data_IF_321729775942
#
_entry.id   IF_321729775942
#
_cell.length_a   1.000
_cell.length_b   1.000
_cell.length_c   1.000
_cell.angle_alpha   90.00
_cell.angle_beta   90.00
_cell.angle_gamma   90.00
#
_symmetry.space_group_name_H-M   'P 1'
#
loop_
_entity.id
_entity.type
_entity.pdbx_description
1 polymer ?
#
# COMPACT_ATOMS: atom_id res chain seq x y z
N UNK A 1 20.73 -4.25 -41.09
CA UNK A 1 20.47 -3.52 -39.57
C UNK A 1 19.27 -3.24 -39.51
N UNK A 2 18.51 -3.47 -40.13
CA UNK A 2 16.55 -3.42 -40.10
C UNK A 2 15.87 -4.64 -39.04
N UNK A 3 16.29 -5.82 -39.16
CA UNK A 3 15.41 -7.06 -39.04
C UNK A 3 15.67 -7.01 -37.16
N UNK A 4 16.50 -6.57 -36.60
CA UNK A 4 16.78 -6.61 -34.49
C UNK A 4 15.89 -5.55 -34.63
N UNK A 5 15.80 -4.27 -35.21
CA UNK A 5 14.90 -3.12 -34.47
C UNK A 5 13.41 -3.27 -34.67
N UNK A 6 13.17 -4.06 -36.37
CA UNK A 6 11.46 -4.60 -36.66
C UNK A 6 11.02 -6.00 -35.66
N UNK A 7 11.60 -6.90 -35.17
CA UNK A 7 11.34 -7.79 -34.10
C UNK A 7 11.39 -7.07 -32.72
N UNK A 8 12.41 -6.36 -32.11
CA UNK A 8 12.15 -5.50 -31.01
C UNK A 8 10.87 -4.62 -30.97
N UNK A 9 10.56 -4.50 -31.90
CA UNK A 9 9.01 -3.43 -32.03
C UNK A 9 8.18 -4.39 -31.81
N UNK A 10 7.98 -5.38 -32.31
CA UNK A 10 7.08 -6.17 -32.83
C UNK A 10 6.98 -7.12 -30.87
N UNK A 11 7.80 -7.39 -30.29
CA UNK A 11 8.24 -8.05 -29.31
C UNK A 11 7.31 -7.15 -27.88
N UNK A 12 7.89 -5.90 -28.11
CA UNK A 12 7.33 -4.38 -27.59
C UNK A 12 5.63 -4.26 -27.61
N UNK A 13 5.22 -4.40 -28.91
CA UNK A 13 3.68 -4.26 -29.38
C UNK A 13 2.76 -5.42 -28.55
N UNK A 14 4.02 -6.38 -28.50
CA UNK A 14 3.14 -7.85 -28.28
C UNK A 14 3.45 -7.96 -26.73
N UNK A 15 3.94 -7.23 -26.09
CA UNK A 15 3.90 -7.22 -24.62
C UNK A 15 2.43 -6.18 -23.94
N UNK A 16 3.10 -5.11 -25.06
CA UNK A 16 1.81 -4.14 -24.53
C UNK A 16 0.34 -4.58 -24.51
N UNK A 17 0.12 -5.45 -25.96
CA UNK A 17 -1.47 -6.38 -25.43
C UNK A 17 -1.70 -6.92 -24.67
N UNK A 18 -0.80 -7.95 -24.23
CA UNK A 18 -0.73 -8.77 -23.18
C UNK A 18 -1.02 -8.21 -21.54
N UNK A 19 -0.06 -6.98 -21.34
CA UNK A 19 -0.55 -5.98 -20.25
C UNK A 19 -2.29 -5.48 -20.24
N UNK A 20 -2.40 -5.31 -21.47
CA UNK A 20 -4.06 -4.47 -21.53
C UNK A 20 -4.68 -5.93 -21.37
N UNK A 21 -4.50 -7.04 -22.12
CA UNK A 21 -5.32 -8.35 -21.34
C UNK A 21 -5.25 -8.54 -19.96
N UNK A 22 -4.14 -8.41 -19.22
CA UNK A 22 -3.89 -8.76 -18.03
C UNK A 22 -4.63 -7.59 -16.74
N UNK A 23 -4.49 -6.43 -17.56
CA UNK A 23 -5.65 -5.20 -16.90
C UNK A 23 -7.41 -5.54 -17.14
N UNK A 24 -7.40 -5.72 -18.65
CA UNK A 24 -8.84 -6.46 -18.45
C UNK A 24 -9.05 -7.28 -17.52
N UNK A 25 -8.43 -8.23 -17.25
CA UNK A 25 -8.79 -9.74 -16.85
C UNK A 25 -8.90 -9.40 -15.47
N UNK A 26 -8.19 -8.63 -14.57
CA UNK A 26 -8.13 -8.38 -13.19
C UNK A 26 -9.27 -7.31 -13.03
N UNK A 27 -9.81 -5.65 -13.59
CA UNK A 27 -10.57 -5.36 -13.63
C UNK A 27 -11.89 -6.40 -13.98
N UNK A 28 -12.31 -7.23 -14.58
CA UNK A 28 -13.41 -8.35 -14.75
C UNK A 28 -13.52 -9.51 -13.58
N UNK A 29 -12.24 -9.06 -12.43
CA UNK A 29 -12.54 -10.22 -11.54
C UNK A 29 -12.23 -12.01 -12.11
N UNK A 30 -11.37 -12.14 -13.15
CA UNK A 30 -10.93 -12.97 -14.00
C UNK A 30 -9.79 -13.97 -13.89
N UNK A 31 -9.85 -14.79 -12.24
CA UNK A 31 -8.46 -15.12 -11.63
C UNK A 31 -7.73 -15.97 -12.17
N UNK A 32 -9.05 -16.64 -13.74
CA UNK A 32 -7.87 -17.78 -14.41
C UNK A 32 -7.21 -17.23 -15.53
N UNK A 33 -8.36 -16.00 -16.13
CA UNK A 33 -7.56 -15.45 -17.43
C UNK A 33 -6.25 -14.42 -16.79
N UNK A 34 -6.33 -14.07 -15.66
CA UNK A 34 -5.25 -13.27 -15.50
C UNK A 34 -4.12 -14.12 -15.16
N UNK A 35 -4.44 -15.57 -14.46
CA UNK A 35 -3.02 -16.15 -14.39
C UNK A 35 -2.11 -16.98 -16.08
N UNK A 36 -3.35 -16.98 -16.86
CA UNK A 36 -3.25 -17.52 -18.25
C UNK A 36 -2.38 -16.67 -19.06
N UNK A 37 -2.71 -15.22 -18.67
CA UNK A 37 -2.22 -14.00 -19.01
C UNK A 37 -0.66 -13.94 -18.58
N UNK A 38 -0.50 -13.87 -17.60
CA UNK A 38 0.89 -13.66 -16.58
C UNK A 38 1.46 -15.16 -17.01
N UNK A 39 1.27 -15.95 -17.23
CA UNK A 39 1.85 -17.54 -17.85
C UNK A 39 2.14 -17.04 -19.18
N UNK A 40 1.55 -16.21 -20.15
CA UNK A 40 2.18 -15.99 -21.38
C UNK A 40 3.20 -15.22 -21.50
N UNK A 41 3.47 -14.19 -20.47
CA UNK A 41 4.37 -13.23 -20.11
C UNK A 41 5.40 -13.81 -19.84
N UNK A 42 5.38 -14.84 -18.70
CA UNK A 42 6.59 -15.23 -18.86
C UNK A 42 6.93 -16.27 -19.73
N UNK A 43 6.08 -16.80 -20.85
CA UNK A 43 6.98 -17.96 -22.14
C UNK A 43 7.44 -16.93 -22.34
N UNK A 44 7.22 -15.26 -22.33
CA UNK A 44 7.76 -14.78 -23.68
C UNK A 44 8.93 -14.19 -22.84
N UNK A 45 9.56 -14.45 -21.97
CA UNK A 45 10.64 -13.79 -21.70
C UNK A 45 10.24 -13.07 -20.78
N UNK A 46 9.22 -11.79 -20.63
CA UNK A 46 9.10 -11.05 -19.72
C UNK A 46 9.68 -11.09 -18.42
N UNK A 47 10.67 -9.46 -18.18
CA UNK A 47 10.91 -9.33 -17.06
C UNK A 47 9.99 -9.82 -15.53
N UNK A 48 10.56 -10.14 -14.54
CA UNK A 48 9.40 -10.51 -13.71
C UNK A 48 9.38 -8.78 -12.75
N UNK A 49 10.34 -8.17 -12.99
CA UNK A 49 10.26 -6.77 -12.53
C UNK A 49 9.54 -6.09 -12.75
N UNK A 50 9.19 -6.15 -14.65
CA UNK A 50 8.42 -5.14 -15.40
C UNK A 50 7.26 -6.33 -14.80
N UNK A 51 6.65 -7.10 -15.08
CA UNK A 51 5.67 -7.34 -14.88
C UNK A 51 5.07 -7.36 -13.41
N UNK A 52 5.77 -7.44 -12.36
CA UNK A 52 5.56 -6.48 -10.97
C UNK A 52 5.11 -5.30 -10.82
N UNK A 53 5.71 -4.61 -11.47
CA UNK A 53 5.00 -3.19 -11.99
C UNK A 53 3.94 -2.70 -12.44
N UNK A 54 3.89 -3.45 -13.32
CA UNK A 54 2.49 -3.65 -14.17
C UNK A 54 1.23 -4.24 -13.29
N UNK A 55 1.49 -5.26 -12.72
CA UNK A 55 0.85 -5.76 -11.52
C UNK A 55 0.35 -4.42 -10.32
N UNK A 56 1.06 -3.46 -10.25
CA UNK A 56 1.02 -2.74 -8.87
C UNK A 56 -0.27 -1.42 -9.49
N UNK A 57 0.66 -1.19 -11.04
CA UNK A 57 0.06 0.06 -11.88
C UNK A 57 -1.64 -0.71 -11.61
N UNK A 58 -2.09 -1.65 -12.17
CA UNK A 58 -3.12 -2.09 -12.27
C UNK A 58 -4.05 -2.30 -10.77
N UNK A 59 -3.49 -2.57 -9.83
CA UNK A 59 -4.63 -2.79 -8.75
C UNK A 59 -4.23 -1.41 -7.68
N UNK A 60 -3.09 -0.99 -7.96
CA UNK A 60 -3.37 0.53 -6.68
C UNK A 60 -4.77 1.18 -6.91
N UNK A 61 -4.96 1.82 -8.06
CA UNK A 61 -6.16 2.59 -7.81
C UNK A 61 -7.40 2.28 -7.35
N UNK A 62 -7.35 1.06 -7.00
CA UNK A 62 -8.42 0.45 -6.41
C UNK A 62 -8.19 -0.62 -5.58
N UNK A 63 -7.03 -0.61 -4.69
CA UNK A 63 -6.87 -1.09 -3.40
C UNK A 63 -7.04 -0.07 -1.98
N UNK A 64 -6.96 1.08 -2.58
CA UNK A 64 -7.44 2.16 -1.59
C UNK A 64 -8.56 2.40 -1.19
N UNK A 65 -9.02 2.34 0.57
CA UNK A 65 -10.17 2.92 0.87
C UNK A 65 -10.42 4.13 1.34
N UNK A 66 -11.73 4.46 1.29
CA UNK A 66 -12.05 6.22 2.11
C UNK A 66 -11.30 5.58 3.74
N UNK A 67 -11.24 5.03 4.62
CA UNK A 67 -10.75 5.12 5.67
C UNK A 67 -10.58 3.40 5.96
N UNK A 68 -9.58 2.69 7.46
CA UNK A 68 -9.64 1.56 7.06
C UNK A 68 -10.16 0.81 8.35
N UNK A 69 -11.19 1.59 8.78
CA UNK A 69 -12.58 1.16 9.72
C UNK A 69 -13.62 1.96 9.03
N UNK A 70 -14.79 1.23 9.52
CA UNK A 70 -15.62 1.56 9.40
C UNK A 70 -16.75 1.37 10.83
N UNK A 71 -17.75 2.38 10.96
CA UNK A 71 -18.07 1.84 12.26
C UNK A 71 -20.00 1.08 11.65
N UNK A 72 -19.92 -0.34 12.13
CA UNK A 72 -21.31 -0.88 11.50
C UNK A 72 -22.29 -0.98 12.62
N UNK A 73 -23.48 -0.65 12.90
CA UNK A 73 -24.16 -0.84 14.18
C UNK A 73 -23.60 -0.41 15.43
N UNK A 74 -22.41 0.44 15.38
CA UNK A 74 -21.88 0.94 17.04
C UNK A 74 -20.54 0.20 17.24
N UNK A 75 -20.23 -1.05 16.00
CA UNK A 75 -19.09 -1.88 16.06
C UNK A 75 -18.01 -1.24 15.06
N UNK A 76 -17.10 -1.68 15.54
CA UNK A 76 -15.61 -1.02 14.78
C UNK A 76 -15.33 -2.59 13.75
N UNK A 77 -15.28 -2.04 12.69
CA UNK A 77 -15.08 -3.20 10.90
C UNK A 77 -13.63 -2.98 10.36
N UNK A 78 -13.03 -3.42 10.61
CA UNK A 78 -11.90 -2.71 10.41
C UNK A 78 -11.30 -3.78 8.90
N UNK A 79 -10.65 -2.71 7.99
CA UNK A 79 -9.89 -3.04 6.61
C UNK A 79 -8.47 -3.12 6.73
N UNK A 80 -8.01 -4.28 5.61
CA UNK A 80 -7.08 -4.43 5.26
C UNK A 80 -6.79 -4.48 3.82
N UNK A 81 -6.19 -3.41 3.02
CA UNK A 81 -5.93 -3.15 1.58
C UNK A 81 -4.53 -3.38 0.82
N UNK A 82 -3.68 -3.77 1.89
CA UNK A 82 -2.37 -3.94 1.56
C UNK A 82 -1.76 -5.21 0.70
N UNK A 83 -2.90 -6.53 0.94
CA UNK A 83 -2.71 -7.72 0.52
C UNK A 83 -1.77 -7.84 -1.12
N UNK A 84 -2.46 -6.88 -1.84
CA UNK A 84 -1.98 -7.31 -3.18
C UNK A 84 -0.28 -6.72 -3.10
N UNK A 85 -0.20 -5.39 -2.76
CA UNK A 85 1.31 -5.13 -2.36
C UNK A 85 1.86 -5.93 -1.54
N UNK A 86 2.06 -6.34 -0.49
CA UNK A 86 2.71 -7.04 0.47
C UNK A 86 3.39 -8.64 -0.09
N UNK A 87 1.85 -9.03 -1.40
CA UNK A 87 2.37 -9.75 -1.98
C UNK A 87 3.50 -9.69 -2.99
N UNK A 88 2.86 -8.90 -3.67
CA UNK A 88 4.38 -8.26 -4.63
C UNK A 88 5.83 -8.07 -4.26
N UNK A 89 5.02 -8.06 -2.86
CA UNK A 89 7.07 -7.52 -1.54
C UNK A 89 7.66 -9.10 -1.38
N UNK A 90 6.25 -10.06 -0.81
CA UNK A 90 6.84 -11.37 -0.77
C UNK A 90 7.26 -11.99 -1.70
N UNK A 91 7.00 -11.87 -2.81
CA UNK A 91 7.60 -12.37 -4.14
C UNK A 91 8.91 -12.10 -4.07
N UNK A 92 9.37 -10.90 -4.07
CA UNK A 92 10.89 -10.44 -4.21
C UNK A 92 11.19 -11.45 -3.43
N UNK A 93 11.58 -11.28 -2.48
CA UNK A 93 12.23 -12.59 -1.75
C UNK A 93 12.15 -14.13 -1.93
N UNK A 94 11.07 -14.49 -1.75
CA UNK A 94 10.38 -15.91 -2.22
C UNK A 94 11.20 -16.11 -3.84
N UNK A 95 11.58 -15.00 -4.92
CA UNK A 95 12.13 -15.88 -6.20
C UNK A 95 13.34 -15.81 -5.56
N UNK A 96 14.47 -15.71 -4.58
CA UNK A 96 15.93 -15.68 -4.61
C UNK A 96 15.89 -16.78 -3.90
N UNK A 97 14.92 -17.47 -3.23
CA UNK A 97 14.99 -18.80 -2.64
C UNK A 97 14.81 -19.94 -3.45
N UNK A 98 13.89 -19.82 -4.13
CA UNK A 98 13.34 -20.99 -5.69
C UNK A 98 14.50 -20.60 -6.60
N UNK A 99 14.43 -22.54 -7.48
CA UNK A 99 15.47 -22.62 -8.49
C UNK A 99 14.61 -21.55 -9.47
N UNK A 100 16.02 -21.07 -10.41
CA UNK A 100 15.44 -19.68 -11.51
C UNK A 100 13.96 -20.45 -12.28
N UNK A 101 13.69 -21.87 -13.02
CA UNK A 101 13.06 -22.46 -13.78
C UNK A 101 11.85 -22.12 -13.03
N UNK A 102 11.50 -21.59 -11.58
CA UNK A 102 10.43 -21.83 -10.37
C UNK A 102 10.05 -20.46 -9.95
N UNK A 103 11.20 -19.11 -10.51
CA UNK A 103 11.66 -17.79 -9.57
C UNK A 103 10.33 -17.10 -10.03
N UNK A 104 9.07 -17.61 -11.06
CA UNK A 104 8.15 -16.69 -10.93
C UNK A 104 7.17 -17.22 -10.55
N UNK A 105 6.97 -18.40 -9.72
CA UNK A 105 5.88 -18.86 -8.72
C UNK A 105 5.21 -17.94 -7.61
N UNK A 106 6.30 -17.13 -7.10
CA UNK A 106 5.85 -16.39 -5.61
C UNK A 106 5.04 -15.41 -6.94
N UNK A 107 4.95 -14.60 -7.76
CA UNK A 107 4.10 -13.48 -8.58
C UNK A 107 3.34 -14.40 -8.80
N UNK A 108 2.67 -15.43 -9.36
CA UNK A 108 1.96 -16.40 -9.68
C UNK A 108 0.67 -15.90 -8.22
N UNK A 109 1.42 -16.28 -7.32
CA UNK A 109 0.24 -15.40 -6.10
C UNK A 109 -0.79 -14.23 -6.24
N UNK A 110 0.41 -13.32 -6.33
CA UNK A 110 -0.26 -12.13 -6.38
C UNK A 110 -0.96 -11.58 -7.63
N UNK A 111 -0.68 -12.28 -8.52
CA UNK A 111 -2.19 -12.22 -9.93
C UNK A 111 -3.01 -12.84 -9.37
N UNK A 112 -3.44 -14.31 -8.95
CA UNK A 112 -4.33 -14.45 -8.92
C UNK A 112 -5.31 -14.21 -7.45
N UNK A 113 -4.76 -13.13 -6.72
CA UNK A 113 -5.11 -12.44 -5.48
C UNK A 113 -6.12 -11.34 -5.85
N UNK A 114 -4.92 -10.36 -6.80
CA UNK A 114 -5.51 -9.05 -7.14
C UNK A 114 -7.07 -8.99 -7.47
N UNK A 115 -7.59 -10.01 -8.36
CA UNK A 115 -8.83 -9.85 -9.24
C UNK A 115 -10.42 -9.94 -7.93
N UNK A 116 -9.81 -10.40 -6.72
CA UNK A 116 -10.12 -11.00 -5.19
C UNK A 116 -9.97 -9.24 -4.33
N UNK A 117 -9.29 -8.93 -4.77
CA UNK A 117 -8.47 -7.56 -3.90
C UNK A 117 -9.05 -6.62 -4.08
N UNK A 118 -9.62 -5.80 -5.51
CA UNK A 118 -9.78 -4.92 -5.89
C UNK A 118 -11.50 -4.76 -5.15
N UNK A 119 -11.15 -3.28 -5.28
CA UNK A 119 -12.55 -2.41 -4.46
C UNK A 119 -13.21 -3.17 -3.17
N UNK A 120 -12.34 -3.24 -1.94
CA UNK A 120 -12.75 -3.74 -0.65
C UNK A 120 -13.81 -3.23 0.14
N UNK A 121 -14.11 -1.47 -0.18
CA UNK A 121 -15.03 -0.99 0.58
C UNK A 121 -16.60 -1.34 -0.09
N UNK A 122 -16.79 -1.25 -1.42
CA UNK A 122 -17.75 -2.28 -1.69
C UNK A 122 -17.63 -3.61 -1.74
N UNK A 123 -16.89 -4.66 -1.17
CA UNK A 123 -17.04 -5.76 -1.05
C UNK A 123 -17.58 -6.10 0.79
N UNK A 124 -16.92 -4.85 1.61
CA UNK A 124 -17.57 -4.82 2.65
C UNK A 124 -19.01 -4.50 3.07
N UNK A 125 -19.36 -3.50 2.05
CA UNK A 125 -21.20 -3.02 2.31
C UNK A 125 -21.96 -4.61 0.52
N UNK A 126 -20.98 -5.59 0.84
CA UNK A 126 -21.85 -6.67 -0.29
C UNK A 126 -22.29 -5.97 -1.64
N UNK A 127 -21.57 -4.91 -1.86
CA UNK A 127 -22.14 -4.57 -3.44
C UNK A 127 -21.09 -5.02 -4.60
N UNK A 128 -19.53 -5.33 -4.09
CA UNK A 128 -19.13 -5.99 -4.86
C UNK A 128 -18.54 -7.64 -4.24
N UNK A 129 -18.21 -8.77 -5.69
CA UNK A 129 -17.70 -9.74 -4.52
C UNK A 129 -16.48 -9.69 -4.24
N UNK A 130 -15.40 -10.38 -3.43
CA UNK A 130 -14.47 -10.86 -3.60
C UNK A 130 -13.78 -11.24 -1.64
N UNK A 131 -12.67 -11.35 -1.22
CA UNK A 131 -11.80 -11.50 0.14
C UNK A 131 -12.90 -11.33 1.09
N UNK A 132 -13.75 -10.37 1.15
CA UNK A 132 -14.44 -10.02 2.11
C UNK A 132 -15.88 -9.96 2.04
N UNK A 133 -16.14 -10.07 0.97
CA UNK A 133 -17.53 -10.72 0.73
C UNK A 133 -18.25 -11.64 1.12
N UNK A 134 -17.21 -12.58 1.03
CA UNK A 134 -17.18 -14.23 1.21
C UNK A 134 -17.34 -14.90 2.69
N UNK A 135 -17.73 -13.98 4.05
CA UNK A 135 -17.80 -14.18 5.49
C UNK A 135 -19.83 -13.90 5.40
N UNK A 136 -20.07 -15.32 4.75
CA UNK A 136 -21.49 -15.83 5.28
C UNK A 136 -22.61 -15.08 4.84
N UNK A 137 -22.24 -13.95 3.58
CA UNK A 137 -23.53 -13.34 2.96
C UNK A 137 -23.58 -13.79 1.40
N UNK A 138 -25.08 -14.18 1.34
CA UNK A 138 -25.24 -14.17 -0.25
C UNK A 138 -24.95 -12.82 -1.02
N UNK A 139 -24.34 -12.80 -2.00
CA UNK A 139 -24.08 -11.64 -2.62
C UNK A 139 -25.41 -11.69 -3.69
N UNK A 140 -26.27 -9.97 -4.24
CA UNK A 140 -26.67 -9.99 -5.19
C UNK A 140 -26.63 -11.21 -6.33
N UNK A 141 -27.48 -11.41 -7.28
CA UNK A 141 -27.41 -12.12 -8.16
C UNK A 141 -27.08 -11.07 -9.42
N UNK A 142 -26.85 -10.36 -9.36
CA UNK A 142 -26.62 -8.78 -10.30
C UNK A 142 -24.82 -8.61 -10.40
N UNK A 143 -24.82 -7.93 -12.01
CA UNK A 143 -23.17 -7.64 -12.29
C UNK A 143 -22.59 -7.05 -11.23
N UNK A 144 -21.48 -6.83 -11.06
CA UNK A 144 -20.93 -6.33 -9.51
C UNK A 144 -20.44 -4.88 -10.54
N UNK A 145 -20.37 -3.60 -9.65
CA UNK A 145 -19.96 -2.43 -10.12
C UNK A 145 -18.40 -2.70 -10.29
N UNK A 146 -18.37 -2.01 -11.42
CA UNK A 146 -16.49 -1.34 -11.53
C UNK A 146 -15.82 -1.35 -10.48
N UNK A 147 -14.17 -1.72 -10.27
CA UNK A 147 -13.91 -1.36 -9.14
C UNK A 147 -13.96 0.47 -8.90
N UNK A 148 -13.48 1.07 -7.87
CA UNK A 148 -13.91 2.30 -7.59
C UNK A 148 -12.74 3.09 -7.11
N UNK A 149 -11.76 3.93 -7.93
CA UNK A 149 -10.87 4.66 -7.28
C UNK A 149 -11.47 5.98 -6.18
N UNK A 150 -10.95 5.50 -4.73
CA UNK A 150 -11.32 6.48 -3.73
C UNK A 150 -10.44 7.40 -3.48
N UNK A 151 -9.25 7.51 -3.94
CA UNK A 151 -8.09 8.67 -3.24
C UNK A 151 -7.59 8.44 -5.30
N UNK A 152 -7.97 9.91 -5.70
CA UNK A 152 -7.37 10.01 -7.46
C UNK A 152 -5.80 10.41 -7.20
N UNK A 153 -5.03 10.02 -7.99
CA UNK A 153 -3.43 10.25 -7.91
C UNK A 153 -3.62 12.10 -7.86
N UNK A 154 -2.03 12.26 -7.74
CA UNK A 154 -1.59 13.49 -7.32
C UNK A 154 -0.36 14.06 -7.94
N UNK A 155 -0.60 15.68 -8.25
CA UNK A 155 0.56 16.23 -8.49
C UNK A 155 1.26 16.34 -7.66
N UNK A 156 2.69 16.87 -7.20
CA UNK A 156 3.97 16.86 -6.32
C UNK A 156 3.61 18.35 -5.52
N UNK A 157 3.60 18.48 -4.45
CA UNK A 157 3.44 19.90 -3.89
C UNK A 157 5.27 20.18 -3.29
N UNK A 158 5.64 20.80 -4.15
CA UNK A 158 7.45 21.17 -3.79
C UNK A 158 7.27 22.46 -2.58
N UNK A 159 7.81 21.88 -1.10
CA UNK A 159 8.18 22.64 -0.39
C UNK A 159 9.65 23.03 -0.07
N UNK A 160 9.68 24.34 1.22
CA UNK A 160 10.91 25.24 0.66
C UNK A 160 11.38 25.09 2.55
N UNK A 161 12.81 25.20 2.17
CA UNK A 161 13.48 25.28 3.45
C UNK A 161 14.03 23.73 3.56
N UNK A 162 14.73 23.41 5.03
CA UNK A 162 15.76 22.76 5.13
C UNK A 162 14.94 21.02 5.49
N UNK A 163 15.78 20.20 4.95
CA UNK A 163 14.89 18.97 4.67
C UNK A 163 13.70 18.28 6.09
N UNK A 164 14.73 18.34 7.16
CA UNK A 164 14.36 18.19 8.80
C UNK A 164 12.66 18.98 8.84
N UNK A 165 12.47 19.74 8.27
CA UNK A 165 11.24 20.60 8.71
C UNK A 165 10.26 20.49 7.75
N UNK A 166 10.48 19.86 6.26
CA UNK A 166 9.74 19.45 5.20
C UNK A 166 9.60 17.70 5.49
N UNK A 167 10.50 16.96 6.36
CA UNK A 167 9.83 15.95 6.57
C UNK A 167 9.37 15.83 8.13
N UNK A 168 9.24 16.85 8.47
CA UNK A 168 8.19 16.93 10.32
C UNK A 168 7.05 17.29 9.56
N UNK A 169 6.88 18.26 8.73
CA UNK A 169 5.34 18.55 7.87
C UNK A 169 4.59 17.14 7.37
N UNK A 170 6.06 16.88 6.54
CA UNK A 170 5.17 15.55 6.06
C UNK A 170 4.25 14.42 7.06
N UNK A 171 5.27 14.14 8.34
CA UNK A 171 4.77 13.41 9.23
C UNK A 171 3.69 14.02 10.05
N UNK A 172 3.43 15.49 10.25
CA UNK A 172 2.15 16.11 10.81
C UNK A 172 1.23 15.82 10.08
N UNK A 173 1.06 16.03 8.47
CA UNK A 173 -0.14 15.87 7.53
C UNK A 173 -0.52 14.37 7.77
N UNK A 174 0.54 13.28 7.55
CA UNK A 174 -0.01 12.01 8.04
C UNK A 174 -0.54 11.86 9.59
N UNK A 175 -0.13 12.52 10.50
CA UNK A 175 -0.86 11.77 11.62
C UNK A 175 -1.89 12.61 12.04
N UNK A 176 -2.22 13.85 11.12
CA UNK A 176 -3.62 14.58 11.14
C UNK A 176 -4.43 13.86 9.97
N UNK A 177 -3.98 12.97 9.34
CA UNK A 177 -4.56 12.35 8.18
C UNK A 177 -5.22 12.98 6.92
N UNK A 178 -4.59 13.97 6.46
CA UNK A 178 -4.48 15.03 5.64
C UNK A 178 -3.83 14.03 4.26
N UNK A 179 -5.07 13.25 4.01
CA UNK A 179 -4.40 12.20 3.08
C UNK A 179 -3.71 12.44 1.92
N UNK A 180 -4.48 13.52 1.05
CA UNK A 180 -4.19 14.38 -0.34
C UNK A 180 -2.93 15.12 -0.06
N UNK A 181 -2.83 16.11 0.75
CA UNK A 181 -1.65 16.76 1.06
C UNK A 181 -0.85 15.75 1.75
N UNK A 182 -0.41 15.24 2.33
CA UNK A 182 0.82 14.07 2.69
C UNK A 182 1.02 13.43 1.68
N UNK A 183 0.14 12.82 0.76
CA UNK A 183 0.55 12.08 -0.44
C UNK A 183 1.17 13.60 -1.24
N UNK A 184 0.66 14.77 -1.63
CA UNK A 184 1.14 15.34 -2.60
C UNK A 184 2.72 15.71 -2.41
N UNK A 185 3.03 16.44 -0.77
CA UNK A 185 3.87 16.80 -0.08
C UNK A 185 5.62 15.58 -0.11
N UNK A 186 4.82 13.96 -0.43
CA UNK A 186 5.49 12.80 0.00
C UNK A 186 6.01 12.98 -1.99
N UNK A 187 5.24 13.13 -2.80
CA UNK A 187 5.97 12.70 -3.67
C UNK A 187 6.56 14.21 -4.51
N UNK A 188 6.47 15.55 -4.11
CA UNK A 188 7.37 16.69 -4.12
C UNK A 188 8.89 16.39 -3.59
N UNK A 189 8.99 15.29 -1.97
CA UNK A 189 10.06 14.64 -1.85
C UNK A 189 10.79 13.95 -2.34
N UNK A 190 10.08 13.32 -2.83
CA UNK A 190 10.62 12.25 -4.02
C UNK A 190 11.59 12.63 -4.90
N UNK A 191 11.14 13.32 -5.61
CA UNK A 191 11.66 14.04 -6.78
C UNK A 191 12.90 14.78 -6.09
N UNK A 192 13.35 15.12 -5.40
CA UNK A 192 14.84 15.17 -4.42
C UNK A 192 15.47 14.09 -4.39
N UNK A 193 15.86 13.29 -5.58
CA UNK A 193 16.96 12.14 -5.57
C UNK A 193 17.42 11.67 -4.74
N UNK A 194 18.23 12.96 -4.65
CA UNK A 194 19.96 12.92 -3.48
C UNK A 194 18.86 13.11 -2.11
N UNK A 195 18.17 13.30 -1.79
CA UNK A 195 17.51 13.01 -0.45
C UNK A 195 16.55 11.87 -0.25
N UNK A 196 16.18 11.29 -1.10
CA UNK A 196 15.46 9.72 -0.99
C UNK A 196 15.52 8.70 -0.21
N UNK A 197 16.96 8.83 0.25
CA UNK A 197 16.91 7.62 1.12
C UNK A 197 16.27 7.94 3.10
N UNK A 198 16.55 9.09 3.23
CA UNK A 198 15.77 10.01 4.26
C UNK A 198 14.52 9.90 4.07
N UNK A 199 13.92 10.36 2.96
CA UNK A 199 12.65 10.23 2.63
C UNK A 199 11.48 8.94 2.89
N UNK A 200 12.48 7.94 2.32
CA UNK A 200 11.86 6.77 2.51
C UNK A 200 12.10 6.21 4.20
N UNK A 201 12.90 6.92 4.57
CA UNK A 201 13.30 6.26 6.10
C UNK A 201 12.41 6.98 6.89
N UNK A 202 11.85 8.16 6.36
CA UNK A 202 10.78 9.22 6.84
C UNK A 202 9.23 8.01 6.60
N UNK A 203 9.32 7.69 5.09
CA UNK A 203 8.09 6.92 5.41
C UNK A 203 7.67 5.14 6.40
N UNK A 204 8.85 4.41 6.24
CA UNK A 204 9.32 3.79 7.57
C UNK A 204 8.88 4.04 8.49
N UNK A 205 9.65 5.04 8.89
CA UNK A 205 9.36 5.46 10.25
C UNK A 205 7.51 5.77 10.71
N UNK A 206 6.93 6.61 10.02
CA UNK A 206 5.69 6.64 10.37
C UNK A 206 4.54 6.02 9.97
N UNK A 207 5.40 4.30 9.13
CA UNK A 207 4.84 2.85 9.50
C UNK A 207 5.07 2.36 10.65
N UNK A 208 6.26 2.36 11.37
CA UNK A 208 6.60 1.93 12.21
C UNK A 208 5.77 2.78 14.34
N UNK A 209 5.64 3.66 13.81
CA UNK A 209 5.24 4.07 15.10
C UNK A 209 3.65 4.03 15.21
N UNK A 210 2.72 3.65 13.94
CA UNK A 210 1.24 3.25 13.35
C UNK A 210 1.13 1.78 14.55
N UNK A 211 1.51 1.67 15.24
CA UNK A 211 1.80 0.22 16.08
C UNK A 211 0.55 0.35 17.27
N UNK A 212 -0.21 0.05 17.05
CA UNK A 212 -2.02 -0.11 17.73
C UNK A 212 -2.04 -0.77 19.27
N UNK A 213 -2.52 -0.55 19.99
CA UNK A 213 -2.70 -1.52 21.21
C UNK A 213 -3.55 -2.30 21.10
N UNK A 214 -3.09 -3.53 22.07
CA UNK A 214 -4.23 -4.58 22.28
C UNK A 214 -4.88 -4.20 23.04
N UNK A 215 -5.77 -4.54 22.86
CA UNK A 215 -7.09 -4.36 23.95
C UNK A 215 -7.32 -5.96 24.12
N UNK A 216 -8.44 -6.18 25.44
CA UNK A 216 -8.49 -7.66 26.30
C UNK A 216 -9.72 -7.90 25.18
N UNK A 217 -9.42 -9.04 24.47
CA UNK A 217 -10.60 -9.77 23.95
C UNK A 217 -11.17 -8.88 22.56
N UNK A 218 -10.10 -7.86 21.74
CA UNK A 218 -10.04 -7.07 20.51
C UNK A 218 -10.55 -7.56 19.89
N UNK A 219 -11.51 -7.61 18.66
CA UNK A 219 -11.83 -7.79 17.17
C UNK A 219 -10.87 -6.65 16.01
N UNK A 220 -9.91 -5.59 16.72
CA UNK A 220 -9.24 -4.86 16.33
C UNK A 220 -7.77 -5.10 15.58
N UNK A 221 -7.70 -5.51 14.46
CA UNK A 221 -6.36 -5.72 14.25
C UNK A 221 -5.51 -5.09 12.84
N UNK A 222 -4.95 -4.10 13.45
CA UNK A 222 -3.84 -3.48 12.63
C UNK A 222 -2.64 -3.48 13.31
N UNK A 223 -2.57 -4.96 13.23
CA UNK A 223 -1.01 -5.37 13.45
C UNK A 223 0.39 -4.77 12.29
N UNK A 224 0.62 -3.71 12.78
CA UNK A 224 1.80 -2.85 11.81
C UNK A 224 1.66 -2.89 10.78
N UNK A 225 0.61 -2.80 10.02
CA UNK A 225 0.52 -2.86 7.96
C UNK A 225 1.02 -1.72 7.62
N UNK A 226 1.08 -0.92 8.24
CA UNK A 226 1.22 0.51 7.54
C UNK A 226 3.16 0.25 7.56
N UNK A 227 3.62 -0.18 8.66
CA UNK A 227 5.02 -0.85 8.95
C UNK A 227 5.01 -1.73 7.08
N UNK A 228 4.77 -2.44 7.42
CA UNK A 228 4.76 -3.57 6.12
C UNK A 228 4.65 -3.49 4.88
N UNK A 229 3.49 -1.80 4.48
CA UNK A 229 3.01 -1.59 3.14
C UNK A 229 4.61 -0.63 3.05
N UNK A 230 4.90 0.29 4.15
CA UNK A 230 5.92 1.37 3.73
C UNK A 230 7.10 0.92 3.14
N UNK A 231 7.23 -0.81 4.17
CA UNK A 231 8.54 -1.50 3.57
C UNK A 231 8.55 -2.26 2.38
N UNK A 232 7.28 -2.14 1.81
CA UNK A 232 7.01 -2.97 0.79
C UNK A 232 7.16 -1.18 -0.73
N UNK A 233 7.05 -0.02 -0.21
CA UNK A 233 7.05 0.88 -1.16
C UNK A 233 8.98 0.62 -1.27
N UNK A 234 9.75 0.51 -0.33
CA UNK A 234 10.73 0.55 -0.48
C UNK A 234 11.61 -0.50 -1.43
N UNK A 235 11.01 -1.85 -0.80
CA UNK A 235 11.41 -3.16 -1.59
C UNK A 235 10.70 -2.98 -2.53
N UNK A 236 9.97 -2.86 -3.08
CA UNK A 236 9.36 -2.91 -4.80
C UNK A 236 10.28 -1.62 -5.56
N UNK A 237 10.18 -0.53 -5.14
CA UNK A 237 10.83 0.23 -5.67
C UNK A 237 12.27 0.04 -5.99
N UNK A 238 12.99 -0.28 -5.32
CA UNK A 238 14.53 -0.88 -5.62
C UNK A 238 14.67 -2.12 -6.70
N UNK A 239 12.85 -3.06 -6.39
CA UNK A 239 13.30 -4.11 -7.70
C UNK A 239 13.40 -3.46 -8.77
N UNK A 240 11.96 -2.90 -9.16
CA UNK A 240 11.39 -2.00 -10.29
C UNK A 240 12.54 -1.26 -10.55
N UNK A 241 13.13 -0.19 -10.00
CA UNK A 241 13.81 1.12 -9.98
C UNK A 241 12.87 2.04 -10.29
N UNK A 242 13.20 3.16 -9.61
CA UNK A 242 12.67 4.29 -9.25
C UNK A 242 11.99 5.10 -9.97
N UNK A 243 12.39 4.88 -11.39
CA UNK A 243 11.83 5.78 -12.76
C UNK A 243 10.28 5.03 -13.08
N UNK A 244 10.59 4.06 -12.82
CA UNK A 244 9.08 2.73 -12.68
C UNK A 244 8.31 2.94 -11.24
N UNK A 245 8.70 3.44 -10.21
CA UNK A 245 8.07 3.70 -9.00
C UNK A 245 7.17 4.25 -8.61
N UNK A 246 6.27 5.33 -9.40
CA UNK A 246 4.96 6.23 -9.11
C UNK A 246 3.69 4.99 -8.90
N UNK A 247 3.35 4.44 -9.39
CA UNK A 247 2.36 3.59 -8.93
C UNK A 247 2.86 2.40 -7.32
N UNK A 248 3.58 1.96 -7.07
CA UNK A 248 4.30 1.72 -5.76
C UNK A 248 4.25 2.98 -4.83
N UNK A 249 4.89 4.47 -5.36
CA UNK A 249 4.23 5.25 -4.40
C UNK A 249 3.15 5.44 -3.66
N UNK A 250 2.09 5.34 -5.13
CA UNK A 250 0.86 5.56 -4.97
C UNK A 250 0.31 4.74 -3.86
N UNK A 251 0.27 3.78 -4.49
CA UNK A 251 -0.31 2.23 -3.35
C UNK A 251 0.20 2.37 -2.34
N UNK A 252 1.42 2.58 -1.89
CA UNK A 252 1.87 2.49 -0.16
C UNK A 252 1.95 4.28 0.05
N UNK A 253 2.29 4.81 -0.51
CA UNK A 253 2.96 6.46 0.24
C UNK A 253 1.42 7.07 0.95
N UNK A 254 0.32 7.21 -0.43
CA UNK A 254 -0.71 7.98 -0.02
C UNK A 254 -2.19 7.04 1.17
N UNK A 255 -1.82 5.45 1.55
CA UNK A 255 -2.54 4.77 1.93
C UNK A 255 -1.84 5.12 3.70
N UNK A 256 -0.84 5.66 3.74
CA UNK A 256 -0.21 5.83 4.94
C UNK A 256 -0.78 7.06 6.31
N UNK A 257 -1.61 8.03 5.80
CA UNK A 257 -2.04 9.11 5.89
C UNK A 257 -3.58 8.70 6.23
N UNK A 258 -4.02 7.76 5.52
CA UNK A 258 -5.51 7.17 5.91
C UNK A 258 -5.60 6.48 7.24
N UNK A 259 -6.86 6.51 8.01
CA UNK A 259 -7.12 6.05 9.34
C UNK A 259 -7.74 5.09 9.73
N UNK A 260 -7.81 4.72 10.75
CA UNK A 260 -7.05 5.28 12.07
C UNK A 260 -6.07 5.30 12.26
N UNK A 261 -5.84 6.29 13.72
CA UNK A 261 -4.32 6.53 13.33
C UNK A 261 -3.90 6.27 15.34
N UNK A 262 -3.28 5.39 15.82
CA UNK A 262 -3.42 5.23 17.10
C UNK A 262 -1.98 5.48 17.66
N UNK A 263 -1.20 6.51 17.85
CA UNK A 263 0.05 5.98 18.64
C UNK A 263 0.52 6.26 19.74
N UNK A 264 -0.32 5.69 20.86
CA UNK A 264 -0.10 5.34 22.45
C UNK A 264 0.92 4.75 22.85
N UNK A 265 1.39 4.05 21.92
CA UNK A 265 2.08 2.52 22.19
C UNK A 265 3.57 3.28 22.24
N UNK A 266 3.56 4.27 21.16
CA UNK A 266 5.19 5.38 20.28
C UNK A 266 5.08 5.76 21.28
N UNK A 267 4.32 6.72 22.04
CA UNK A 267 3.90 7.72 22.90
C UNK A 267 4.27 6.98 24.16
N UNK A 268 4.34 6.27 24.75
CA UNK A 268 4.73 5.63 25.86
C UNK A 268 6.18 5.08 25.63
N UNK A 269 6.44 4.40 24.57
CA UNK A 269 7.72 4.28 24.37
C UNK A 269 8.82 5.59 24.46
N UNK A 270 8.61 6.66 23.42
CA UNK A 270 9.16 7.62 23.88
C UNK A 270 9.09 7.97 25.33
N UNK A 271 8.31 7.96 26.35
CA UNK A 271 8.20 8.01 28.22
C UNK A 271 9.22 7.51 28.18
N UNK A 272 8.85 5.95 28.48
CA UNK A 272 10.06 5.39 28.49
C UNK A 272 11.46 5.67 28.34
N UNK A 273 11.92 6.20 27.23
CA UNK A 273 13.34 6.21 26.45
C UNK A 273 13.64 7.94 27.50
N UNK A 274 12.24 8.78 27.44
CA UNK A 274 12.36 9.87 28.32
C UNK A 274 13.37 9.48 29.73
N UNK A 275 12.15 8.89 30.29
CA UNK A 275 12.14 8.75 31.94
C UNK A 275 13.58 7.79 32.55
N UNK A 276 13.60 6.70 31.81
CA UNK A 276 15.08 5.58 32.12
C UNK A 276 15.83 5.26 31.46
N UNK A 277 15.93 6.02 30.31
CA UNK A 277 17.17 6.01 29.34
C UNK A 277 18.17 7.61 29.37
N UNK A 278 17.42 8.62 29.56
CA UNK A 278 17.69 9.94 29.37
C UNK A 278 17.28 10.69 30.67
N UNK A 279 17.24 9.77 31.69
CA UNK A 279 17.24 10.49 33.08
C UNK A 279 16.24 11.40 33.42
N UNK A 280 15.34 12.07 32.19
CA UNK A 280 14.42 13.29 32.47
C UNK A 280 13.11 12.86 32.57
N UNK A 281 12.96 13.61 33.76
CA UNK A 281 11.59 13.65 34.28
C UNK A 281 10.28 14.31 33.48
N UNK A 282 9.25 13.53 33.31
CA UNK A 282 8.37 13.58 32.16
C UNK A 282 7.12 14.03 32.83
N UNK A 283 6.94 15.28 32.99
CA UNK A 283 5.34 15.98 33.78
C UNK A 283 4.37 15.88 32.80
N UNK A 284 3.44 14.70 33.27
CA UNK A 284 2.02 14.56 32.58
C UNK A 284 1.44 16.22 32.74
N UNK A 285 1.25 17.17 31.84
CA UNK A 285 0.68 17.89 31.62
C UNK A 285 -0.60 18.13 32.58
N UNK A 286 -0.57 18.30 34.14
CA UNK A 286 -2.22 19.06 34.65
C UNK A 286 -2.21 20.27 34.62
N UNK A 287 -2.55 21.01 33.42
CA UNK A 287 -3.50 22.01 33.04
C UNK A 287 -5.35 21.52 33.88
N UNK A 288 -5.10 21.64 35.08
CA UNK A 288 -6.26 21.37 35.89
C UNK A 288 -8.01 20.59 34.92
N UNK A 289 -8.02 19.19 34.94
CA UNK A 289 -8.75 18.17 34.46
C UNK A 289 -10.53 18.69 34.68
N UNK A 290 -10.27 19.19 36.45
CA UNK A 290 -11.33 19.00 37.49
C UNK A 290 -10.79 19.96 38.70
N UNK A 291 -11.17 20.83 39.45
CA UNK A 291 -11.08 21.43 40.67
C UNK A 291 -11.23 20.06 41.61
N UNK A 292 -11.39 20.19 43.08
CA UNK A 292 -10.89 19.56 44.39
C UNK A 292 -12.11 19.29 44.36
N UNK A 293 -13.76 19.38 43.99
CA UNK A 293 -15.14 19.24 44.19
C UNK A 293 -15.68 18.16 43.21
N UNK A 294 -14.79 17.45 42.34
CA UNK A 294 -15.35 15.97 41.86
C UNK A 294 -15.13 14.84 42.53
#
# INVERSE_FOLDING_TARGET
MPAQAATATNGRQNAAGLYRELEERMLARDQEGGSRVYYELLRRGRPLPEIMAEAVRIHAPYTHVPYHQRIDDGFPNFVNNDHCLLSSRAAINLQKMLPEKLAGLPLAQTIWYIPSGLDIWNQKILKAPGHYATRGYKMPNTEPPKPVVYWPDQQPLRESGPLNERLNNWLTLVERGQVIDAYRVFLGLMEETEHRKEVLAQLVFAGMIDVQDRMLFNRSYTTGHKAYRARSVVEIGNAIGWDNAHDVIYAGALDIAVGPRWHSVYEMACNVITIFIEGKEVHAVPQGGTTEKE
#
